data_IF_929379893319
#
_entry.id   IF_929379893319
#
_cell.length_a   1.000
_cell.length_b   1.000
_cell.length_c   1.000
_cell.angle_alpha   90.00
_cell.angle_beta   90.00
_cell.angle_gamma   90.00
#
_symmetry.space_group_name_H-M   'P 1'
#
loop_
_entity.id
_entity.type
_entity.pdbx_description
1 polymer ?
#
# COMPACT_ATOMS: atom_id res chain seq x y z
N UNK A 1 26.74 8.79 -11.96
CA UNK A 1 26.78 8.16 -13.32
C UNK A 1 26.28 6.54 -13.92
N UNK A 2 25.98 6.02 -13.35
CA UNK A 2 25.32 4.44 -13.83
C UNK A 2 23.75 4.76 -13.95
N UNK A 3 23.56 5.32 -12.79
CA UNK A 3 21.48 5.42 -12.75
C UNK A 3 20.96 6.66 -13.76
N UNK A 4 22.00 7.36 -14.15
CA UNK A 4 21.24 8.27 -15.35
C UNK A 4 21.16 7.51 -16.74
N UNK A 5 22.49 6.68 -17.04
CA UNK A 5 21.81 5.89 -17.66
C UNK A 5 21.09 4.91 -18.33
N UNK A 6 20.39 4.35 -16.70
CA UNK A 6 19.64 3.47 -16.48
C UNK A 6 18.48 4.56 -16.53
N UNK A 7 18.35 5.65 -16.61
CA UNK A 7 16.55 6.18 -16.49
C UNK A 7 16.63 6.79 -18.08
N UNK A 8 17.81 7.03 -18.62
CA UNK A 8 17.98 7.82 -20.46
C UNK A 8 17.82 6.51 -20.62
N UNK A 9 18.15 5.28 -20.73
CA UNK A 9 17.26 3.96 -21.81
C UNK A 9 16.15 3.71 -21.43
N UNK A 10 15.32 3.78 -20.17
CA UNK A 10 13.71 3.27 -19.35
C UNK A 10 12.88 4.52 -20.61
N UNK A 11 13.86 5.83 -20.89
CA UNK A 11 12.51 6.62 -21.30
C UNK A 11 13.27 6.37 -22.96
N UNK A 12 14.20 6.09 -23.56
CA UNK A 12 14.62 6.07 -25.19
C UNK A 12 13.51 4.75 -25.34
N UNK A 13 13.54 3.32 -24.71
CA UNK A 13 12.42 2.59 -24.38
C UNK A 13 11.13 3.00 -24.63
N UNK A 14 10.65 3.59 -23.55
CA UNK A 14 8.90 3.93 -23.51
C UNK A 14 9.29 4.88 -24.61
N UNK A 15 9.73 5.86 -25.23
CA UNK A 15 9.82 6.67 -26.76
C UNK A 15 9.75 5.71 -27.75
N UNK A 16 10.65 4.69 -27.87
CA UNK A 16 10.25 3.45 -28.90
C UNK A 16 9.58 2.92 -29.14
N UNK A 17 8.87 2.31 -27.85
CA UNK A 17 7.58 1.45 -28.02
C UNK A 17 6.32 2.34 -28.36
N UNK A 18 6.69 3.83 -27.84
CA UNK A 18 5.46 4.73 -28.81
C UNK A 18 4.91 4.98 -30.38
N UNK A 19 6.70 4.70 -30.91
CA UNK A 19 7.14 4.86 -32.00
C UNK A 19 6.57 3.65 -32.82
N UNK A 20 6.54 2.31 -32.22
CA UNK A 20 5.94 0.90 -33.13
C UNK A 20 4.48 0.79 -33.38
N UNK A 21 3.92 1.66 -32.34
CA UNK A 21 2.38 1.52 -32.72
C UNK A 21 2.10 2.19 -33.96
N UNK A 22 2.38 2.20 -35.14
CA UNK A 22 1.81 3.23 -36.68
C UNK A 22 0.34 2.98 -36.84
N UNK A 23 -0.25 3.95 -36.21
CA UNK A 23 -1.56 4.58 -36.34
C UNK A 23 -1.74 5.85 -35.98
N UNK A 24 -1.66 6.45 -37.10
CA UNK A 24 -1.47 8.85 -36.87
C UNK A 24 -2.28 8.86 -35.76
N UNK A 25 -0.99 9.36 -34.73
CA UNK A 25 -0.69 10.66 -33.71
C UNK A 25 -1.13 11.58 -34.72
N UNK A 26 -2.38 11.87 -35.30
CA UNK A 26 -2.81 13.13 -35.60
C UNK A 26 -2.79 14.38 -34.08
N UNK A 27 -2.45 14.13 -33.61
CA UNK A 27 -2.03 15.05 -31.97
C UNK A 27 -1.14 15.83 -32.26
N UNK A 28 -1.06 17.10 -32.22
CA UNK A 28 -0.26 18.08 -32.27
C UNK A 28 0.94 17.62 -30.84
N UNK A 29 1.83 16.98 -31.28
CA UNK A 29 3.16 17.44 -30.28
C UNK A 29 3.56 19.12 -30.40
N UNK A 30 3.50 19.40 -28.98
CA UNK A 30 4.07 20.64 -29.26
C UNK A 30 5.34 21.01 -27.89
N UNK A 31 5.93 21.58 -28.30
CA UNK A 31 7.45 21.98 -27.48
C UNK A 31 6.65 23.60 -26.43
N UNK A 32 5.98 23.95 -25.53
CA UNK A 32 6.23 25.10 -24.83
C UNK A 32 7.30 26.09 -24.27
N UNK A 33 7.08 27.02 -24.18
CA UNK A 33 8.03 27.99 -23.90
C UNK A 33 9.17 27.84 -22.37
N UNK A 34 8.48 26.75 -21.93
CA UNK A 34 9.39 26.53 -20.06
C UNK A 34 9.71 25.17 -20.88
N UNK A 35 9.83 24.69 -21.75
CA UNK A 35 10.67 22.89 -22.55
C UNK A 35 9.80 21.87 -22.26
N UNK A 36 8.21 22.40 -21.78
CA UNK A 36 7.13 20.91 -21.73
C UNK A 36 6.59 20.51 -22.81
N UNK A 37 6.60 19.36 -23.16
CA UNK A 37 6.24 18.34 -23.98
C UNK A 37 5.08 18.44 -23.79
N UNK A 38 3.96 19.10 -24.46
CA UNK A 38 2.60 18.84 -24.53
C UNK A 38 2.17 17.62 -25.61
N UNK A 39 1.53 16.74 -25.51
CA UNK A 39 0.95 15.48 -26.13
C UNK A 39 -0.46 15.98 -26.10
N UNK A 40 -1.53 16.81 -27.32
CA UNK A 40 -2.48 16.36 -27.16
C UNK A 40 -3.38 15.24 -28.44
N UNK A 41 -4.18 14.52 -27.72
CA UNK A 41 -4.54 13.49 -28.31
C UNK A 41 -6.22 13.55 -28.12
N UNK A 42 -6.93 12.79 -28.45
CA UNK A 42 -8.43 12.77 -28.57
C UNK A 42 -9.14 12.59 -26.95
N UNK A 43 -8.59 12.21 -25.96
CA UNK A 43 -8.65 11.46 -24.54
C UNK A 43 -7.86 13.00 -23.53
N UNK A 44 -6.98 13.91 -24.04
CA UNK A 44 -6.71 14.63 -23.38
C UNK A 44 -5.23 15.45 -23.96
N UNK A 45 -4.96 15.98 -22.37
CA UNK A 45 -3.61 16.52 -22.93
C UNK A 45 -2.58 16.31 -21.95
N UNK A 46 -1.51 15.16 -22.67
CA UNK A 46 -0.72 14.46 -21.76
C UNK A 46 0.82 15.76 -21.35
N UNK A 47 0.79 16.56 -20.31
CA UNK A 47 2.12 17.24 -20.46
C UNK A 47 3.21 16.81 -19.34
N UNK A 48 4.40 17.08 -20.00
CA UNK A 48 5.58 16.27 -19.79
C UNK A 48 6.89 17.22 -19.29
N UNK A 49 7.21 17.69 -18.24
CA UNK A 49 8.30 18.28 -17.88
C UNK A 49 7.91 19.39 -16.44
N UNK A 50 7.14 20.07 -16.83
CA UNK A 50 6.62 21.00 -15.83
C UNK A 50 6.75 20.67 -14.34
N UNK A 51 8.07 20.75 -13.14
CA UNK A 51 8.14 20.51 -12.14
C UNK A 51 6.43 21.39 -11.05
N UNK A 52 5.60 21.90 -11.78
CA UNK A 52 4.45 22.71 -10.65
C UNK A 52 3.75 21.28 -10.62
N UNK A 53 3.51 21.29 -9.13
CA UNK A 53 2.61 20.91 -8.32
C UNK A 53 1.21 21.30 -8.58
N UNK A 54 -0.11 20.25 -9.36
CA UNK A 54 -1.39 20.63 -9.45
C UNK A 54 -2.02 20.18 -8.20
N UNK A 55 -2.57 20.85 -7.46
CA UNK A 55 -3.28 20.31 -6.15
C UNK A 55 -4.32 19.86 -6.49
N UNK A 56 -5.24 20.45 -7.88
CA UNK A 56 -6.81 19.82 -8.54
C UNK A 56 -6.43 18.53 -8.93
N UNK A 57 -5.12 17.80 -9.60
CA UNK A 57 -4.72 17.21 -9.97
C UNK A 57 -4.41 15.87 -8.93
N UNK A 58 -3.72 15.89 -7.91
CA UNK A 58 -3.66 15.75 -6.76
C UNK A 58 -4.89 15.54 -5.79
N UNK A 59 -5.88 15.93 -5.98
CA UNK A 59 -7.69 16.10 -5.19
C UNK A 59 -7.53 16.67 -4.00
N UNK A 60 -6.45 17.43 -3.72
CA UNK A 60 -6.80 18.76 -2.44
C UNK A 60 -4.89 17.74 -1.79
N UNK A 61 -4.52 17.31 -2.52
CA UNK A 61 -2.73 16.85 -1.10
C UNK A 61 -2.22 18.38 -2.06
N UNK A 62 -1.51 18.18 -0.91
CA UNK A 62 -0.40 19.12 -0.74
C UNK A 62 0.67 18.72 -1.37
N UNK A 63 1.75 19.43 -1.67
CA UNK A 63 2.77 19.11 -2.01
C UNK A 63 3.86 18.53 -1.60
N UNK A 64 4.77 17.27 -1.70
CA UNK A 64 5.88 16.82 -0.72
C UNK A 64 6.60 17.53 -0.11
N UNK A 65 7.61 17.31 0.90
CA UNK A 65 9.01 18.14 1.15
C UNK A 65 9.47 17.66 0.40
N UNK A 66 9.73 17.73 -0.87
CA UNK A 66 10.64 16.93 -1.46
C UNK A 66 11.04 18.25 -3.44
N UNK A 67 12.17 17.79 -3.64
CA UNK A 67 12.24 18.32 -5.08
C UNK A 67 11.68 17.68 -6.33
N UNK A 68 10.81 18.29 -6.63
CA UNK A 68 10.14 17.63 -7.48
C UNK A 68 11.11 17.12 -9.00
N UNK A 69 11.00 16.46 -9.58
CA UNK A 69 12.06 16.31 -10.59
C UNK A 69 11.56 15.79 -12.01
N UNK A 70 10.17 15.13 -12.21
CA UNK A 70 9.76 14.83 -13.27
C UNK A 70 8.23 15.32 -12.49
N UNK A 71 7.46 15.30 -13.92
CA UNK A 71 5.67 15.28 -13.94
C UNK A 71 5.00 14.71 -15.03
N UNK A 72 4.27 14.60 -14.75
CA UNK A 72 3.30 13.97 -15.93
C UNK A 72 2.05 14.25 -15.39
N UNK A 73 1.21 15.03 -16.33
CA UNK A 73 -0.11 14.84 -15.77
C UNK A 73 -1.19 14.69 -17.18
N UNK A 74 -2.12 14.41 -16.97
CA UNK A 74 -3.51 13.78 -17.86
C UNK A 74 -4.58 14.29 -17.25
N UNK A 75 -5.57 14.34 -17.96
CA UNK A 75 -7.25 14.54 -17.27
C UNK A 75 -7.96 13.50 -16.31
N UNK A 76 -6.73 12.37 -16.32
CA UNK A 76 -7.27 11.32 -15.28
C UNK A 76 -6.82 11.30 -14.09
N UNK A 77 -5.26 11.79 -14.31
CA UNK A 77 -4.34 12.05 -12.92
C UNK A 77 -2.88 12.64 -13.30
N UNK A 78 -2.06 12.20 -12.19
CA UNK A 78 -0.83 13.44 -12.48
C UNK A 78 -0.24 12.08 -11.77
N UNK A 79 1.22 12.33 -12.14
CA UNK A 79 2.76 11.85 -11.71
C UNK A 79 3.71 12.32 -11.51
N UNK A 80 4.10 12.39 -10.17
CA UNK A 80 5.34 13.24 -10.15
C UNK A 80 6.36 12.33 -9.36
N UNK A 81 7.38 12.10 -10.28
CA UNK A 81 8.88 11.84 -9.42
C UNK A 81 9.44 13.27 -8.58
N UNK A 82 9.88 12.48 -7.70
CA UNK A 82 10.64 13.74 -6.30
C UNK A 82 12.17 13.22 -6.17
N UNK A 83 12.95 13.72 -5.58
CA UNK A 83 14.11 13.36 -4.87
C UNK A 83 14.39 14.25 -3.53
N UNK A 84 15.59 13.86 -3.01
CA UNK A 84 15.62 14.80 -1.54
C UNK A 84 15.05 15.16 -0.36
N UNK A 85 14.10 13.77 -0.10
CA UNK A 85 13.16 13.99 0.58
C UNK A 85 13.69 13.37 1.91
N UNK A 86 13.32 13.27 3.32
CA UNK A 86 13.98 12.90 4.55
C UNK A 86 12.73 11.52 4.58
N UNK A 87 13.28 10.77 5.17
CA UNK A 87 12.88 9.69 6.18
C UNK A 87 11.40 10.06 6.46
N UNK A 88 11.92 11.22 8.02
CA UNK A 88 10.96 11.65 8.60
C UNK A 88 9.69 12.45 7.51
N UNK A 89 9.82 12.97 6.28
CA UNK A 89 8.92 13.50 5.59
C UNK A 89 8.02 12.94 4.82
N UNK A 90 8.75 12.00 4.48
CA UNK A 90 7.75 10.50 3.81
C UNK A 90 6.86 10.10 4.67
N UNK A 91 7.41 9.78 6.03
CA UNK A 91 5.94 9.21 6.99
C UNK A 91 5.14 9.78 7.33
N UNK A 92 5.16 11.46 7.38
CA UNK A 92 4.87 12.33 7.44
C UNK A 92 3.63 12.53 5.98
N UNK A 93 4.16 12.21 5.26
CA UNK A 93 3.62 12.43 3.60
C UNK A 93 2.36 11.01 3.65
N UNK A 94 2.66 10.34 4.02
CA UNK A 94 1.87 9.01 4.28
C UNK A 94 0.76 9.18 5.32
N UNK A 95 1.13 9.43 6.29
CA UNK A 95 0.25 10.14 7.04
C UNK A 95 -1.13 10.81 6.66
N UNK A 96 -0.41 12.13 6.03
CA UNK A 96 -1.07 13.60 5.00
C UNK A 96 -1.98 12.50 4.56
N UNK A 97 -1.71 12.01 3.18
CA UNK A 97 -2.78 11.10 2.29
C UNK A 97 -3.69 10.09 3.33
N UNK A 98 -3.63 10.10 4.26
CA UNK A 98 -4.67 9.04 5.75
C UNK A 98 -5.55 10.52 5.88
N UNK A 99 -4.90 11.15 6.37
CA UNK A 99 -5.76 12.43 7.04
C UNK A 99 -6.53 12.95 5.85
N UNK A 100 -6.41 12.81 4.83
CA UNK A 100 -7.15 13.34 3.70
C UNK A 100 -8.17 12.75 3.03
N UNK A 101 -8.51 11.48 3.47
CA UNK A 101 -9.15 10.39 3.38
C UNK A 101 -9.07 9.16 2.54
N UNK A 102 -7.84 8.81 1.63
CA UNK A 102 -7.42 8.19 1.26
C UNK A 102 -7.39 6.69 2.03
N UNK A 103 -8.39 6.23 2.41
CA UNK A 103 -7.92 4.51 3.39
C UNK A 103 -8.54 3.43 3.40
N UNK A 104 -9.54 3.88 2.13
CA UNK A 104 -10.35 2.82 1.37
C UNK A 104 -9.38 1.96 0.64
N UNK A 105 -9.11 0.10 0.26
CA UNK A 105 -8.49 -0.63 -0.19
C UNK A 105 -7.23 -0.05 -0.34
N UNK A 106 -6.62 0.53 0.66
CA UNK A 106 -5.10 0.78 1.23
C UNK A 106 -4.17 -0.24 1.33
N UNK A 107 -2.99 -0.10 0.80
CA UNK A 107 -1.72 -1.04 0.99
C UNK A 107 -0.46 -0.24 1.56
N UNK A 108 -0.22 -0.80 2.82
CA UNK A 108 1.62 -0.14 2.74
C UNK A 108 2.57 -1.46 2.72
N UNK A 109 3.44 -1.20 2.68
CA UNK A 109 4.44 -1.41 1.90
C UNK A 109 6.10 -1.42 2.67
N UNK A 110 6.07 -1.49 3.85
CA UNK A 110 7.49 -1.27 4.56
C UNK A 110 6.57 -0.19 5.34
N UNK A 111 8.07 0.85 5.61
CA UNK A 111 7.80 1.94 6.12
C UNK A 111 7.63 3.31 5.09
N UNK A 112 7.64 2.54 3.62
CA UNK A 112 7.86 4.06 2.93
C UNK A 112 7.04 4.30 1.57
N UNK A 113 6.04 3.19 1.59
CA UNK A 113 4.99 2.62 0.41
C UNK A 113 3.50 2.91 0.92
N UNK A 114 2.53 3.63 0.18
CA UNK A 114 1.20 3.82 0.54
C UNK A 114 0.39 3.83 -0.77
N UNK A 115 -0.33 2.69 -0.83
CA UNK A 115 -1.57 3.27 -2.02
C UNK A 115 -3.30 3.39 -0.85
N UNK A 116 -3.79 4.10 -1.34
CA UNK A 116 -5.24 4.22 -0.75
C UNK A 116 -5.74 5.17 -1.92
N UNK A 117 -7.38 4.41 -1.71
CA UNK A 117 -8.23 4.95 -2.68
C UNK A 117 -9.55 6.16 -1.26
N UNK A 118 -9.88 7.54 -2.08
CA UNK A 118 -11.18 7.80 -0.99
C UNK A 118 -12.55 7.58 -1.49
N UNK A 119 -13.82 8.64 -1.37
CA UNK A 119 -15.17 7.75 -1.37
C UNK A 119 -15.22 7.97 -2.29
N UNK A 120 -14.49 8.81 -3.70
CA UNK A 120 -14.70 9.12 -4.96
C UNK A 120 -13.92 8.61 -5.84
N UNK A 121 -13.95 7.79 -5.41
CA UNK A 121 -12.54 6.65 -6.41
C UNK A 121 -11.56 6.89 -7.00
N UNK A 122 -11.19 7.91 -5.90
CA UNK A 122 -9.66 8.88 -6.57
C UNK A 122 -8.57 7.95 -5.66
N UNK A 123 -7.09 7.69 -6.16
CA UNK A 123 -6.47 6.64 -5.84
C UNK A 123 -4.78 7.27 -5.73
N UNK A 124 -4.68 6.91 -4.86
CA UNK A 124 -3.21 7.78 -4.43
C UNK A 124 -2.20 7.03 -4.09
N UNK A 125 -1.15 6.78 -5.35
CA UNK A 125 0.27 6.04 -4.76
C UNK A 125 1.11 6.88 -4.55
N UNK A 126 2.22 6.30 -3.52
CA UNK A 126 3.05 6.96 -3.00
C UNK A 126 4.53 5.69 -2.64
N UNK A 127 5.81 6.27 -3.26
CA UNK A 127 6.38 5.22 -2.85
C UNK A 127 7.80 6.62 -2.60
N UNK A 128 8.65 5.41 -1.96
CA UNK A 128 9.95 5.97 -1.02
C UNK A 128 11.10 5.02 -1.25
N UNK A 129 11.96 5.86 -1.89
CA UNK A 129 13.30 4.36 -1.32
C UNK A 129 14.45 5.11 -0.42
N UNK A 130 14.71 4.71 0.66
CA UNK A 130 15.43 5.73 1.57
C UNK A 130 17.19 5.85 1.25
N UNK A 131 17.48 4.94 0.61
CA UNK A 131 18.52 4.73 -0.17
C UNK A 131 19.51 5.98 -0.87
N UNK A 132 17.99 6.10 -1.63
CA UNK A 132 18.08 7.21 -2.96
C UNK A 132 17.36 8.34 -2.49
N UNK A 133 16.73 8.45 -1.34
CA UNK A 133 16.02 9.60 -1.27
C UNK A 133 15.10 10.25 -1.90
N UNK A 134 14.19 9.42 -2.88
CA UNK A 134 13.59 9.37 -4.19
C UNK A 134 12.46 9.02 -4.35
N UNK A 135 11.61 9.46 -5.20
CA UNK A 135 10.38 8.02 -5.22
C UNK A 135 9.16 8.78 -6.17
N UNK A 136 8.20 8.39 -5.97
CA UNK A 136 6.92 8.67 -6.83
C UNK A 136 5.27 8.97 -6.10
N UNK A 137 4.71 9.96 -6.68
CA UNK A 137 3.35 10.24 -6.36
C UNK A 137 2.85 10.09 -7.43
N UNK A 138 1.41 9.13 -7.23
CA UNK A 138 0.72 9.11 -8.72
C UNK A 138 -0.68 9.22 -8.10
N UNK A 139 -1.55 10.17 -8.65
CA UNK A 139 -3.11 10.11 -9.25
C UNK A 139 -3.95 9.01 -9.93
N UNK A 140 -4.48 8.53 -9.67
CA UNK A 140 -5.55 8.17 -11.36
C UNK A 140 -7.03 7.94 -10.15
N UNK A 141 -7.52 7.63 -11.19
CA UNK A 141 -9.46 7.70 -10.68
C UNK A 141 -9.71 6.19 -11.05
N UNK A 142 -10.27 5.37 -9.90
CA UNK A 142 -11.07 3.83 -9.78
C UNK A 142 -12.94 4.20 -10.07
N UNK A 143 -13.13 2.92 -9.80
CA UNK A 143 -14.25 2.91 -9.23
C UNK A 143 -14.58 3.55 -8.02
N UNK A 144 -15.47 4.30 -7.66
CA UNK A 144 -15.75 4.12 -6.30
C UNK A 144 -15.38 2.79 -5.00
N UNK A 145 -15.25 3.06 -3.93
CA UNK A 145 -14.97 1.74 -3.01
C UNK A 145 -16.65 1.95 -2.44
N UNK A 146 -16.96 -0.07 -2.17
CA UNK A 146 -18.18 0.39 -1.51
C UNK A 146 -17.70 -0.08 -0.13
N UNK A 147 -19.01 0.54 0.85
CA UNK A 147 -18.39 0.25 2.35
C UNK A 147 -17.90 -0.73 2.67
N UNK A 148 -17.71 -1.98 2.63
CA UNK A 148 -17.12 -3.04 2.57
C UNK A 148 -15.56 -3.27 1.95
N UNK A 149 -15.09 -1.80 1.59
CA UNK A 149 -14.19 -1.35 1.15
C UNK A 149 -13.22 -0.71 2.48
N UNK A 150 -14.13 -0.28 3.01
CA UNK A 150 -13.51 0.81 4.20
C UNK A 150 -12.49 0.06 5.32
N UNK A 151 -12.98 -1.21 5.60
CA UNK A 151 -12.01 -1.98 6.34
C UNK A 151 -10.84 -2.97 5.52
N UNK A 152 -10.68 -2.95 4.56
CA UNK A 152 -10.23 -3.22 3.42
C UNK A 152 -8.59 -2.63 3.92
N UNK A 153 -7.63 -3.11 4.05
CA UNK A 153 -6.19 -2.17 4.59
C UNK A 153 -5.11 -3.80 4.68
N UNK A 154 -4.17 -3.91 3.69
CA UNK A 154 -3.01 -4.89 3.71
C UNK A 154 -2.47 -4.11 4.12
N UNK A 155 -1.38 -4.43 5.13
CA UNK A 155 0.16 -4.01 5.57
C UNK A 155 1.03 -5.10 5.42
N UNK A 156 2.17 -4.79 4.66
CA UNK A 156 3.25 -5.92 4.55
C UNK A 156 4.59 -5.01 4.83
N UNK A 157 4.77 -5.65 5.87
CA UNK A 157 5.76 -5.44 6.44
C UNK A 157 5.99 -3.74 7.67
N UNK A 158 6.82 -3.70 8.02
CA UNK A 158 7.48 -1.46 8.71
C UNK A 158 7.89 -2.00 9.89
N UNK A 159 8.79 -0.91 10.34
CA UNK A 159 9.38 -1.01 11.85
C UNK A 159 8.66 -0.45 12.93
N UNK A 160 7.51 0.26 13.00
CA UNK A 160 6.58 0.75 13.45
C UNK A 160 4.93 0.31 14.16
N UNK A 161 5.23 -1.32 13.42
CA UNK A 161 3.85 -1.94 13.12
C UNK A 161 3.45 -3.05 14.71
N UNK A 162 2.24 -2.93 15.01
CA UNK A 162 2.23 -3.29 16.36
C UNK A 162 1.48 -4.35 16.51
N UNK A 163 0.74 -4.91 17.32
CA UNK A 163 -0.67 -5.95 17.53
C UNK A 163 -1.62 -5.21 18.47
N UNK A 164 -3.10 -5.41 17.60
CA UNK A 164 -4.25 -4.64 17.54
C UNK A 164 -4.77 -5.73 18.71
N UNK A 165 -5.05 -5.48 19.75
CA UNK A 165 -6.08 -6.50 20.46
C UNK A 165 -7.18 -6.10 20.44
N UNK A 166 -7.60 -5.62 19.51
CA UNK A 166 -9.05 -4.93 19.89
C UNK A 166 -9.49 -5.53 18.33
N UNK A 167 -8.99 -5.47 17.14
CA UNK A 167 -8.93 -5.91 16.11
C UNK A 167 -9.21 -7.27 16.12
N UNK A 168 -8.08 -8.46 17.51
CA UNK A 168 -8.13 -9.59 17.49
C UNK A 168 -9.18 -10.01 18.39
N UNK A 169 -9.85 -9.92 18.42
CA UNK A 169 -11.06 -10.33 19.39
C UNK A 169 -10.89 -9.94 20.80
N UNK A 170 -10.15 -9.08 21.23
CA UNK A 170 -9.49 -9.09 22.67
C UNK A 170 -8.35 -9.67 23.40
N UNK A 171 -7.82 -10.57 22.15
CA UNK A 171 -6.53 -11.31 22.38
C UNK A 171 -5.26 -10.61 22.67
N UNK A 172 -4.61 -11.16 23.94
CA UNK A 172 -3.14 -10.26 23.99
C UNK A 172 -1.77 -10.26 23.28
N UNK A 173 -1.24 -9.46 23.11
CA UNK A 173 -0.31 -9.47 22.02
C UNK A 173 0.74 -10.79 22.33
N UNK A 174 1.24 -11.39 21.04
CA UNK A 174 2.00 -12.68 21.49
C UNK A 174 3.30 -12.51 21.91
N UNK A 175 4.14 -11.21 21.52
CA UNK A 175 5.28 -10.80 22.25
C UNK A 175 5.99 -11.14 20.62
N UNK A 176 5.30 -11.07 19.10
CA UNK A 176 6.57 -11.50 18.67
C UNK A 176 6.19 -10.25 17.34
N UNK A 177 7.31 -10.53 16.76
CA UNK A 177 7.67 -9.31 15.96
C UNK A 177 6.40 -9.29 14.40
N UNK A 178 5.55 -8.30 14.16
CA UNK A 178 4.59 -8.49 13.02
C UNK A 178 5.48 -8.23 11.63
N UNK A 179 4.96 -9.27 10.71
CA UNK A 179 6.23 -9.45 9.78
C UNK A 179 4.91 -8.54 8.80
N UNK A 180 3.53 -9.05 8.59
CA UNK A 180 2.91 -8.87 7.79
C UNK A 180 1.27 -8.92 8.80
N UNK A 181 0.32 -7.50 8.36
CA UNK A 181 -1.13 -7.24 8.92
C UNK A 181 -2.09 -7.32 7.17
N UNK A 182 -2.89 -8.00 7.93
CA UNK A 182 -4.42 -7.97 6.75
C UNK A 182 -5.62 -7.82 7.25
N UNK A 183 -6.50 -6.99 7.26
CA UNK A 183 -7.58 -6.25 7.38
C UNK A 183 -8.33 -6.64 6.01
N UNK A 184 -9.26 -7.83 6.04
CA UNK A 184 -10.28 -7.45 4.96
C UNK A 184 -11.89 -8.02 5.11
N UNK A 185 -13.45 -7.69 4.88
CA UNK A 185 -14.19 -8.09 5.32
C UNK A 185 -14.32 -8.75 6.33
N UNK A 186 -13.83 -8.45 7.40
CA UNK A 186 -14.12 -8.82 9.31
C UNK A 186 -13.04 -9.66 9.43
N UNK A 187 -12.39 -10.20 8.69
CA UNK A 187 -10.65 -11.38 8.96
C UNK A 187 -9.56 -10.69 9.11
N UNK A 188 -9.06 -10.51 10.11
CA UNK A 188 -7.70 -10.10 10.79
C UNK A 188 -6.78 -10.95 10.54
N UNK A 189 -5.33 -10.75 10.18
CA UNK A 189 -4.67 -11.67 10.00
C UNK A 189 -3.30 -11.02 10.31
N UNK A 190 -2.56 -11.90 11.36
CA UNK A 190 -0.69 -11.19 11.40
C UNK A 190 -0.12 -12.44 11.46
N UNK A 191 1.15 -12.25 10.98
CA UNK A 191 1.83 -12.94 10.27
C UNK A 191 3.70 -12.59 11.10
N UNK A 192 4.17 -13.53 11.84
CA UNK A 192 5.40 -13.16 12.00
C UNK A 192 6.65 -14.27 12.13
N UNK A 193 7.72 -13.60 11.77
CA UNK A 193 9.16 -14.24 11.04
C UNK A 193 9.63 -15.24 11.94
N UNK A 194 9.39 -15.48 13.53
CA UNK A 194 9.51 -16.15 14.21
C UNK A 194 8.87 -15.65 15.37
N UNK A 195 7.97 -17.25 15.94
CA UNK A 195 7.26 -17.46 17.28
C UNK A 195 7.32 -18.36 17.67
N UNK A 196 8.88 -18.96 18.96
CA UNK A 196 8.54 -20.28 19.11
C UNK A 196 7.56 -20.80 20.31
N UNK A 197 6.91 -19.81 20.84
CA UNK A 197 5.94 -19.74 22.03
C UNK A 197 4.59 -19.68 21.44
N UNK A 198 4.08 -20.48 20.73
CA UNK A 198 3.10 -20.46 19.78
C UNK A 198 2.24 -21.45 20.67
N UNK A 199 2.75 -22.58 20.98
CA UNK A 199 1.49 -23.59 22.04
C UNK A 199 1.15 -23.20 23.22
N UNK A 200 1.86 -22.20 23.91
CA UNK A 200 1.48 -21.36 25.16
C UNK A 200 0.70 -20.39 25.12
N UNK A 201 0.69 -19.71 23.97
CA UNK A 201 0.14 -18.79 22.76
C UNK A 201 -1.57 -19.15 22.60
N UNK A 202 -1.60 -20.75 22.40
CA UNK A 202 -2.64 -21.62 22.31
C UNK A 202 -3.80 -21.87 24.09
N UNK A 203 -2.56 -21.65 24.63
CA UNK A 203 -3.74 -21.68 25.78
C UNK A 203 -4.35 -20.42 26.44
N UNK A 204 -3.42 -19.19 25.69
CA UNK A 204 -4.01 -18.03 25.94
C UNK A 204 -5.42 -18.00 25.24
N UNK A 205 -4.68 -18.33 23.68
CA UNK A 205 -6.27 -18.83 23.14
C UNK A 205 -7.26 -18.71 23.81
N UNK A 206 -7.25 -20.40 24.25
CA UNK A 206 -8.15 -21.21 24.88
C UNK A 206 -8.92 -20.32 25.83
N UNK A 207 -7.94 -19.95 26.99
CA UNK A 207 -8.28 -19.03 27.99
C UNK A 207 -8.79 -17.80 27.76
N UNK A 208 -9.60 -16.88 26.66
CA UNK A 208 -10.05 -16.20 26.16
C UNK A 208 -11.17 -16.52 25.24
N UNK A 209 -11.68 -18.21 25.67
CA UNK A 209 -12.96 -18.71 25.27
C UNK A 209 -12.59 -19.02 23.62
N UNK A 210 -11.75 -19.16 23.01
CA UNK A 210 -11.89 -19.90 21.61
C UNK A 210 -11.96 -21.19 21.69
N UNK A 211 -12.65 -22.01 22.45
CA UNK A 211 -12.66 -23.59 22.70
C UNK A 211 -13.76 -24.09 21.91
N UNK A 212 -14.53 -23.69 21.48
CA UNK A 212 -15.79 -24.26 20.29
C UNK A 212 -15.38 -24.53 19.41
N UNK A 213 -15.82 -25.27 18.71
CA UNK A 213 -15.66 -26.46 17.33
C UNK A 213 -14.29 -26.68 17.16
N UNK A 214 -13.04 -26.48 18.43
CA UNK A 214 -11.94 -26.54 18.50
C UNK A 214 -11.47 -27.58 17.32
N UNK A 215 -10.05 -27.76 16.80
CA UNK A 215 -9.45 -28.64 16.07
C UNK A 215 -8.20 -28.17 16.20
N UNK A 216 -6.75 -29.10 17.06
CA UNK A 216 -5.88 -28.98 16.71
C UNK A 216 -4.90 -30.09 16.03
N UNK A 217 -3.62 -29.91 15.50
CA UNK A 217 -2.93 -30.56 14.12
C UNK A 217 -1.77 -30.48 14.67
N UNK A 218 -0.71 -31.52 15.08
CA UNK A 218 0.59 -31.13 15.80
C UNK A 218 1.22 -32.71 14.21
N UNK A 219 2.12 -32.46 13.59
CA UNK A 219 2.95 -32.68 12.59
C UNK A 219 4.23 -32.30 12.00
N UNK A 220 5.13 -33.43 12.10
CA UNK A 220 6.13 -32.60 11.64
C UNK A 220 7.06 -31.21 11.09
N UNK A 221 7.22 -30.37 12.32
CA UNK A 221 7.16 -29.25 11.59
C UNK A 221 6.22 -27.95 11.56
N UNK A 222 4.97 -28.28 11.87
CA UNK A 222 3.67 -27.99 11.54
C UNK A 222 2.68 -27.81 13.11
N UNK A 223 2.20 -26.84 13.17
CA UNK A 223 1.29 -26.20 14.23
C UNK A 223 -0.25 -25.63 13.70
N UNK A 224 -1.37 -26.61 13.98
CA UNK A 224 -2.42 -25.35 13.81
C UNK A 224 -3.54 -26.05 14.84
N UNK A 225 -3.65 -24.63 15.30
CA UNK A 225 -5.02 -24.38 16.10
C UNK A 225 -6.26 -24.09 15.59
N UNK A 226 -7.83 -24.32 15.62
CA UNK A 226 -8.44 -23.29 15.21
C UNK A 226 -9.59 -23.47 16.43
N UNK A 227 -10.42 -22.42 16.53
CA UNK A 227 -10.77 -22.83 17.58
C UNK A 227 -12.37 -21.46 17.57
N UNK A 228 -13.74 -21.26 17.94
CA UNK A 228 -14.61 -20.36 18.22
C UNK A 228 -14.67 -19.96 19.73
N UNK A 229 -15.35 -18.85 20.04
CA UNK A 229 -15.75 -18.34 20.79
C UNK A 229 -17.27 -17.92 21.00
N UNK A 230 -18.05 -18.28 22.50
CA UNK A 230 -19.31 -18.17 22.78
C UNK A 230 -20.15 -17.06 21.56
N UNK A 231 -20.01 -15.81 21.01
CA UNK A 231 -20.03 -15.39 20.12
C UNK A 231 -19.80 -15.58 18.42
N UNK A 232 -19.40 -16.81 18.57
CA UNK A 232 -19.02 -17.44 16.83
C UNK A 232 -18.17 -16.75 16.56
N UNK A 233 -17.49 -15.76 16.77
CA UNK A 233 -15.83 -15.29 16.56
C UNK A 233 -14.65 -16.72 16.61
N UNK A 234 -13.96 -16.62 15.51
CA UNK A 234 -13.17 -17.32 15.38
C UNK A 234 -11.51 -17.09 15.01
N UNK A 235 -10.57 -18.29 15.84
CA UNK A 235 -9.03 -17.44 15.85
C UNK A 235 -8.86 -18.86 14.92
N UNK A 236 -7.68 -18.94 14.41
CA UNK A 236 -6.86 -19.90 13.68
C UNK A 236 -5.14 -19.56 13.87
N UNK A 237 -4.73 -19.83 14.87
CA UNK A 237 -3.15 -20.22 14.55
C UNK A 237 -2.75 -21.08 13.35
N UNK A 238 -1.61 -21.00 12.91
CA UNK A 238 -1.02 -21.52 11.83
C UNK A 238 0.50 -21.39 12.15
N UNK A 239 1.50 -22.44 13.01
CA UNK A 239 2.67 -22.46 12.48
C UNK A 239 3.37 -23.10 12.37
N UNK A 240 4.78 -22.82 11.89
CA UNK A 240 5.70 -23.85 11.26
C UNK A 240 7.40 -23.48 12.09
N UNK A 241 7.68 -24.19 10.92
CA UNK A 241 9.77 -23.69 11.76
C UNK A 241 10.32 -22.31 11.45
N UNK A 242 9.52 -22.25 10.07
CA UNK A 242 9.81 -20.26 9.85
C UNK A 242 9.20 -19.50 9.59
N UNK A 243 7.58 -19.78 10.38
CA UNK A 243 6.82 -18.74 10.19
C UNK A 243 5.43 -18.73 11.11
N UNK A 244 4.86 -17.91 12.10
CA UNK A 244 3.79 -17.98 12.28
C UNK A 244 2.58 -16.75 12.17
N UNK A 245 1.47 -17.23 12.15
CA UNK A 245 0.16 -16.64 11.86
C UNK A 245 -0.95 -16.87 12.82
N UNK A 246 -1.26 -15.57 12.88
CA UNK A 246 -2.51 -16.07 13.91
C UNK A 246 -4.34 -15.00 13.00
N UNK A 247 -4.98 -15.43 12.34
CA UNK A 247 -6.03 -15.16 11.56
C UNK A 247 -7.54 -14.86 12.47
N UNK A 248 -7.90 -13.81 12.59
CA UNK A 248 -9.08 -13.60 13.53
C UNK A 248 -10.03 -13.22 12.33
N UNK A 249 -11.33 -14.05 12.33
CA UNK A 249 -12.64 -14.05 11.66
C UNK A 249 -13.95 -13.42 12.56
N UNK A 250 -14.24 -12.18 12.60
CA UNK A 250 -15.63 -11.96 12.93
C UNK A 250 -16.49 -12.51 12.90
N UNK A 251 -17.83 -13.39 13.37
CA UNK A 251 -19.02 -13.52 13.52
C UNK A 251 -19.85 -12.63 12.51
N UNK A 252 -20.89 -13.11 11.05
CA UNK A 252 -21.64 -12.44 10.20
C UNK A 252 -22.79 -11.41 10.90
#
# INVERSE_FOLDING_TARGET
MKTIKAVFCVMLVFALTLSLAGCSFGGGIKVDKDGNVIIKDKEGEIVIGEKKWDKSKMHGLDAPKAKLTTSLTTDKGAMYGFDEMKEEDAKEYINAIKTKGFIYNSVTVGDYSYTGANEEGHIIIFTYDADTKSGTITSSKGDPPSEEDKDREAVLGGSDKKWDSSLMGGLPDPGAEVASFLSSGGEVYYSFESFTAYRDYVEIIKEHGFTEDASEVDSDGYYMYAGANSAGNRVILMASTDSCSITFKKAD
#
